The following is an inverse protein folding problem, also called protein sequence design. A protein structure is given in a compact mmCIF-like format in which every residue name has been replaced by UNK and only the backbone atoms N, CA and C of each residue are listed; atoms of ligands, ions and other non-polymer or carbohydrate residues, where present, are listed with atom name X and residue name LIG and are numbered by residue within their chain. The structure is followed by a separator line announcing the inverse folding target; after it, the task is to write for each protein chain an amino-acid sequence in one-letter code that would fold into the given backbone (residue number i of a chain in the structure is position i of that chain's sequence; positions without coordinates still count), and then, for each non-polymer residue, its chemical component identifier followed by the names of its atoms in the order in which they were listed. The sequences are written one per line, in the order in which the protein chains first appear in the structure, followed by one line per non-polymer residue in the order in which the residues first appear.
data_IF_678944476755
#
_entry.id   IF_678944476755
#
_cell.length_a   1.000
_cell.length_b   1.000
_cell.length_c   1.000
_cell.angle_alpha   90.00
_cell.angle_beta   90.00
_cell.angle_gamma   90.00
#
_symmetry.space_group_name_H-M   'P 1'
#
loop_
_entity.id
_entity.type
_entity.pdbx_description
1 polymer ?
#
# COMPACT_ATOMS: atom_id res chain seq x y z
N UNK A 1 15.22 5.91 -7.84
CA UNK A 1 14.38 6.00 -7.74
C UNK A 1 12.93 7.34 -7.68
N UNK A 2 11.88 7.17 -7.85
CA UNK A 2 11.00 8.31 -7.94
C UNK A 2 10.60 8.30 -6.62
N UNK A 3 9.54 9.79 -6.77
CA UNK A 3 8.81 10.17 -5.43
C UNK A 3 7.99 9.32 -4.81
N UNK A 4 7.92 9.30 -3.51
CA UNK A 4 7.02 8.65 -2.74
C UNK A 4 5.54 8.99 -2.66
N UNK A 5 4.67 8.61 -3.17
CA UNK A 5 3.15 8.90 -3.25
C UNK A 5 2.48 8.94 -1.65
N UNK A 6 2.16 7.69 -1.27
CA UNK A 6 1.49 6.85 -0.50
C UNK A 6 2.27 5.91 0.49
N UNK A 7 2.22 5.51 1.51
CA UNK A 7 3.05 4.19 2.17
C UNK A 7 1.95 4.35 3.67
N UNK A 8 2.40 2.90 3.81
CA UNK A 8 1.49 2.06 5.14
C UNK A 8 1.97 1.53 5.89
N UNK A 9 2.06 1.56 7.25
CA UNK A 9 3.44 0.57 7.54
C UNK A 9 2.53 -1.05 7.97
N UNK A 10 2.85 -1.80 7.77
CA UNK A 10 2.37 -2.85 8.48
C UNK A 10 2.75 -4.38 9.34
N UNK A 11 2.15 -4.44 10.40
CA UNK A 11 2.83 -5.27 11.35
C UNK A 11 3.16 -6.86 11.15
N UNK A 12 4.22 -7.03 11.31
CA UNK A 12 4.80 -8.42 11.67
C UNK A 12 4.38 -9.19 12.61
N UNK A 13 3.79 -10.42 12.47
CA UNK A 13 3.19 -11.26 13.41
C UNK A 13 3.88 -12.07 14.15
N UNK A 14 3.86 -13.03 15.19
CA UNK A 14 5.45 -13.99 15.47
C UNK A 14 4.85 -14.89 14.74
N UNK A 15 3.74 -15.56 14.41
CA UNK A 15 3.26 -16.79 13.75
C UNK A 15 2.99 -15.86 12.04
N UNK A 16 3.83 -15.25 11.02
CA UNK A 16 3.31 -15.00 10.06
C UNK A 16 4.84 -15.73 9.04
N UNK A 17 3.34 -16.85 8.74
CA UNK A 17 4.52 -16.60 7.03
C UNK A 17 4.77 -15.79 6.14
N UNK A 18 5.36 -16.03 4.65
CA UNK A 18 5.56 -15.06 3.87
C UNK A 18 4.19 -14.82 3.12
N UNK A 19 3.56 -15.79 3.00
CA UNK A 19 2.36 -15.93 2.31
C UNK A 19 0.94 -15.12 3.33
N UNK A 20 1.01 -15.11 4.83
CA UNK A 20 0.21 -14.73 5.24
C UNK A 20 0.68 -13.25 5.38
N UNK A 21 1.68 -12.62 5.76
CA UNK A 21 2.50 -11.14 5.46
C UNK A 21 1.61 -10.19 4.38
N UNK A 22 1.83 -11.25 3.20
CA UNK A 22 1.96 -10.99 1.95
C UNK A 22 0.15 -10.37 1.51
N UNK A 23 -0.57 -11.35 2.04
CA UNK A 23 -2.06 -11.35 2.20
C UNK A 23 -2.31 -9.70 2.83
N UNK A 24 -2.01 -9.71 3.81
CA UNK A 24 -1.82 -8.24 4.45
C UNK A 24 -1.40 -7.32 4.08
N UNK A 25 -0.62 -7.43 2.85
CA UNK A 25 0.03 -6.35 2.42
C UNK A 25 -0.98 -6.18 1.14
N UNK A 26 -1.07 -7.16 0.40
CA UNK A 26 -2.01 -6.74 -0.60
C UNK A 26 -3.63 -6.54 -0.47
N UNK A 27 -4.20 -6.32 0.99
CA UNK A 27 -5.41 -5.75 1.41
C UNK A 27 -5.48 -4.08 1.60
N UNK A 28 -4.21 -3.92 2.03
CA UNK A 28 -3.41 -2.18 1.89
C UNK A 28 -3.10 -1.52 0.38
N UNK A 29 -2.85 -2.48 -0.23
CA UNK A 29 -2.09 -2.29 -1.64
C UNK A 29 -3.44 -1.74 -2.73
N UNK A 30 -4.68 -2.73 -2.27
CA UNK A 30 -5.92 -2.67 -2.77
C UNK A 30 -6.61 -1.28 -2.26
N UNK A 31 -6.66 -0.94 -0.81
CA UNK A 31 -6.39 0.31 -0.63
C UNK A 31 -6.04 1.98 -1.20
N UNK A 32 -4.40 1.78 -1.48
CA UNK A 32 -3.54 2.68 -1.69
C UNK A 32 -3.52 2.95 -2.62
N UNK A 33 -3.18 1.95 -3.87
CA UNK A 33 -3.35 1.81 -5.53
C UNK A 33 -4.81 2.97 -5.83
N UNK A 34 -5.70 3.02 -5.31
CA UNK A 34 -6.78 3.52 -6.13
C UNK A 34 -6.68 5.09 -5.22
N UNK A 35 -6.16 5.50 -4.29
CA UNK A 35 -6.05 6.61 -3.28
C UNK A 35 -4.80 7.32 -4.08
N UNK A 36 -3.72 6.83 -4.70
CA UNK A 36 -2.69 7.46 -5.04
C UNK A 36 -2.95 8.17 -6.50
N UNK A 37 -3.79 6.74 -6.79
CA UNK A 37 -4.11 7.45 -8.42
C UNK A 37 -5.32 8.93 -7.79
N UNK A 38 -5.76 8.93 -7.49
CA UNK A 38 -6.58 9.61 -6.65
C UNK A 38 -6.45 11.33 -6.54
N UNK A 39 -5.22 10.97 -5.51
CA UNK A 39 -4.46 11.84 -5.28
C UNK A 39 -3.23 12.41 -6.46
N UNK A 40 -2.52 11.94 -6.94
CA UNK A 40 -2.49 12.61 -8.13
C UNK A 40 -3.16 13.49 -9.31
N UNK A 41 -4.34 12.34 -9.71
CA UNK A 41 -5.16 12.79 -10.40
C UNK A 41 -5.89 14.14 -10.47
N UNK A 42 -5.52 14.59 -9.23
CA UNK A 42 -6.20 15.48 -8.28
C UNK A 42 -5.62 16.88 -8.45
N UNK A 43 -4.27 16.35 -8.45
CA UNK A 43 -3.17 17.57 -8.70
C UNK A 43 -2.40 18.30 -10.35
N UNK A 44 -3.27 17.47 -11.38
CA UNK A 44 -3.32 17.62 -13.09
C UNK A 44 -4.07 18.00 -13.56
N UNK A 45 -5.37 18.89 -12.22
CA UNK A 45 -6.35 19.43 -13.26
C UNK A 45 -6.49 20.72 -12.44
#
# INVERSE_FOLDING_TARGET
TGPVILQESVPILSDDTAEVLHARIQVLEHRLYPAAIRKVGRAVL
#
